data_IF_968694708919
#
_entry.id   IF_968694708919
#
_cell.length_a   1.000
_cell.length_b   1.000
_cell.length_c   1.000
_cell.angle_alpha   90.00
_cell.angle_beta   90.00
_cell.angle_gamma   90.00
#
_symmetry.space_group_name_H-M   'P 1'
#
loop_
_entity.id
_entity.type
_entity.pdbx_description
1 polymer ?
#
# COMPACT_ATOMS: atom_id res chain seq x y z
N UNK A 1 -21.40 -41.22 -25.00
CA UNK A 1 -21.05 -40.35 -24.55
C UNK A 1 -20.29 -39.63 -24.53
N UNK A 2 -20.65 -40.07 -24.60
CA UNK A 2 -20.33 -39.28 -24.02
C UNK A 2 -19.58 -38.50 -23.95
N UNK A 3 -19.55 -38.58 -23.97
CA UNK A 3 -19.22 -37.76 -23.60
C UNK A 3 -19.04 -36.82 -23.73
N UNK A 4 -18.86 -36.54 -23.68
CA UNK A 4 -18.34 -36.40 -23.69
C UNK A 4 -17.65 -35.46 -23.46
N UNK A 5 -18.03 -35.55 -23.95
CA UNK A 5 -17.68 -34.92 -23.71
C UNK A 5 -17.20 -33.93 -22.89
N UNK A 6 -17.27 -34.28 -23.63
CA UNK A 6 -16.53 -33.38 -22.84
C UNK A 6 -16.09 -32.79 -22.81
N UNK A 7 -16.10 -32.40 -22.72
CA UNK A 7 -15.47 -31.65 -22.33
C UNK A 7 -14.88 -30.78 -22.59
N UNK A 8 -15.32 -30.75 -22.43
CA UNK A 8 -14.90 -30.11 -22.29
C UNK A 8 -14.76 -29.85 -21.82
N UNK A 9 -14.26 -29.80 -22.07
CA UNK A 9 -14.16 -28.80 -22.02
C UNK A 9 -13.83 -28.12 -21.64
N UNK A 10 -13.06 -27.83 -21.36
CA UNK A 10 -13.31 -27.57 -21.18
C UNK A 10 -12.92 -26.55 -20.75
N UNK A 11 -12.93 -26.75 -21.10
CA UNK A 11 -12.20 -26.32 -20.72
C UNK A 11 -11.89 -25.09 -20.70
N UNK A 12 -11.65 -25.37 -21.31
CA UNK A 12 -11.88 -24.60 -20.33
C UNK A 12 -11.41 -24.04 -20.27
N UNK A 13 -11.18 -24.33 -21.05
CA UNK A 13 -11.28 -23.12 -20.39
C UNK A 13 -10.59 -22.83 -20.34
N UNK A 14 -10.68 -22.49 -20.63
CA UNK A 14 -10.41 -22.33 -19.93
C UNK A 14 -9.79 -21.66 -19.93
N UNK A 15 -10.02 -21.45 -19.82
CA UNK A 15 -9.82 -20.61 -19.66
C UNK A 15 -9.55 -20.37 -19.70
N UNK A 16 -9.49 -20.46 -19.76
CA UNK A 16 -9.33 -19.71 -19.73
C UNK A 16 -8.68 -19.19 -19.74
N UNK A 17 -8.62 -19.17 -19.82
CA UNK A 17 -8.55 -18.80 -19.36
C UNK A 17 -7.87 -18.09 -19.38
N UNK A 18 -7.83 -18.26 -19.25
CA UNK A 18 -7.47 -17.76 -18.75
C UNK A 18 -6.82 -16.81 -19.07
N UNK A 19 -6.65 -16.96 -18.90
CA UNK A 19 -6.24 -16.46 -19.39
C UNK A 19 -6.14 -15.54 -18.74
N UNK A 20 -6.17 -15.47 -19.23
CA UNK A 20 -6.19 -14.94 -18.57
C UNK A 20 -5.81 -14.32 -18.22
N UNK A 21 -5.77 -14.24 -18.29
CA UNK A 21 -5.91 -13.29 -17.44
C UNK A 21 -4.70 -13.22 -16.54
N UNK A 22 -4.38 -13.56 -17.20
CA UNK A 22 -3.61 -12.72 -16.63
C UNK A 22 -2.98 -11.72 -16.14
N UNK A 23 -2.99 -11.58 -16.38
CA UNK A 23 -2.53 -10.56 -16.55
C UNK A 23 -2.76 -9.04 -15.56
N UNK A 24 -3.73 -8.91 -15.82
CA UNK A 24 -4.95 -7.72 -15.62
C UNK A 24 -4.38 -7.98 -14.28
N UNK A 25 -3.94 -8.62 -13.30
CA UNK A 25 -3.83 -9.18 -12.22
C UNK A 25 -3.12 -7.69 -11.34
N UNK A 26 -1.56 -7.43 -12.02
CA UNK A 26 -0.78 -6.00 -11.69
C UNK A 26 -1.76 -5.56 -11.11
N UNK A 27 -2.42 -4.90 -12.24
CA UNK A 27 -3.07 -3.62 -12.29
C UNK A 27 -4.33 -3.65 -10.50
N UNK A 28 -5.14 -4.23 -10.61
CA UNK A 28 -5.57 -4.29 -9.47
C UNK A 28 -5.17 -4.91 -8.14
N UNK A 29 -4.16 -5.38 -8.52
CA UNK A 29 -3.00 -6.00 -7.41
C UNK A 29 -2.49 -5.12 -6.16
N UNK A 30 -2.36 -3.22 -6.61
CA UNK A 30 -1.89 -2.68 -5.93
C UNK A 30 -2.50 -1.91 -4.77
N UNK A 31 -3.86 -1.34 -4.87
CA UNK A 31 -4.63 -1.38 -3.68
C UNK A 31 -4.81 -2.52 -2.89
N UNK A 32 -5.14 -3.30 -3.01
CA UNK A 32 -5.61 -4.53 -2.66
C UNK A 32 -4.62 -5.87 -1.80
N UNK A 33 -3.58 -5.01 -2.48
CA UNK A 33 -2.10 -5.41 -1.37
C UNK A 33 -2.31 -5.39 -0.07
N UNK A 34 -2.89 -4.09 0.09
CA UNK A 34 -3.26 -3.75 1.59
C UNK A 34 -3.91 -4.71 2.32
N UNK A 35 -3.19 -5.29 3.57
CA UNK A 35 -4.20 -6.15 4.51
C UNK A 35 -5.04 -5.31 5.47
N UNK A 36 -5.67 -5.74 5.71
CA UNK A 36 -6.88 -5.46 6.82
C UNK A 36 -6.28 -5.14 7.92
N UNK A 37 -6.62 -3.88 8.97
CA UNK A 37 -5.47 -3.48 9.76
C UNK A 37 -4.38 -3.03 9.85
N UNK A 38 -3.57 -3.00 8.89
CA UNK A 38 -2.45 -2.49 8.53
C UNK A 38 -2.37 -0.90 7.90
N UNK A 39 -1.39 -0.54 8.24
CA UNK A 39 -0.83 0.58 7.59
C UNK A 39 -0.13 0.87 6.57
N UNK A 40 0.17 0.93 5.09
CA UNK A 40 0.13 0.33 3.75
C UNK A 40 1.00 1.76 3.31
N UNK A 41 2.14 1.32 2.40
CA UNK A 41 2.89 2.55 1.42
C UNK A 41 3.31 2.21 0.54
N UNK A 42 3.61 2.70 -0.62
CA UNK A 42 3.65 2.48 -1.64
C UNK A 42 4.78 3.41 -2.64
N UNK A 43 5.77 3.01 -3.23
CA UNK A 43 6.92 4.36 -3.73
C UNK A 43 6.16 5.40 -4.81
N UNK A 44 5.16 4.60 -5.15
CA UNK A 44 4.94 5.29 -6.43
C UNK A 44 3.27 5.55 -6.22
N UNK A 45 3.13 6.66 -7.28
CA UNK A 45 1.36 7.37 -7.00
C UNK A 45 0.41 6.13 -7.61
N UNK A 46 -0.93 6.39 -7.11
CA UNK A 46 -1.73 5.45 -7.39
C UNK A 46 -1.43 4.09 -6.84
N UNK A 47 -0.56 4.02 -6.07
CA UNK A 47 -0.53 2.24 -4.90
C UNK A 47 -0.10 1.59 -5.80
N UNK A 48 1.25 1.80 -6.77
CA UNK A 48 1.92 1.11 -7.45
C UNK A 48 3.54 1.26 -6.49
N UNK A 49 4.40 0.44 -7.82
CA UNK A 49 5.90 -0.41 -7.21
C UNK A 49 5.77 -1.07 -6.01
N UNK A 50 6.91 -0.38 -5.28
CA UNK A 50 7.44 -1.36 -4.08
C UNK A 50 6.72 -1.14 -2.96
N UNK A 51 6.16 -2.15 -2.02
CA UNK A 51 4.83 -1.80 -1.74
C UNK A 51 5.50 -2.12 -0.01
N UNK A 52 4.88 -1.92 1.18
CA UNK A 52 5.53 -2.05 2.51
C UNK A 52 4.09 -2.24 3.63
N UNK A 53 4.23 -2.87 4.28
CA UNK A 53 2.84 -2.70 5.48
C UNK A 53 3.35 -3.02 6.67
N UNK A 54 2.48 -2.36 7.59
CA UNK A 54 2.91 -2.89 9.30
C UNK A 54 1.65 -2.48 10.01
N UNK A 55 1.47 -2.57 11.26
CA UNK A 55 0.73 -2.40 12.12
C UNK A 55 1.42 -1.90 13.03
N UNK A 56 2.66 -2.09 13.56
CA UNK A 56 3.38 -1.65 14.42
C UNK A 56 4.13 -0.46 13.89
N UNK A 57 5.19 -0.06 14.90
CA UNK A 57 5.98 0.98 14.44
C UNK A 57 7.28 0.55 13.27
N UNK A 58 7.10 1.34 12.53
CA UNK A 58 9.17 0.70 11.57
C UNK A 58 10.07 2.06 11.80
N UNK A 59 10.94 2.06 12.29
CA UNK A 59 12.03 2.85 12.60
C UNK A 59 12.76 2.90 11.59
N UNK A 60 12.66 2.41 10.55
CA UNK A 60 12.92 2.74 9.15
C UNK A 60 12.41 1.84 8.03
N UNK A 61 12.36 2.58 7.18
CA UNK A 61 11.14 1.94 6.01
C UNK A 61 12.26 1.20 4.92
N UNK A 62 13.40 0.92 4.68
CA UNK A 62 14.60 -0.26 4.58
C UNK A 62 14.74 0.93 2.89
N UNK A 63 15.94 0.34 2.37
CA UNK A 63 16.28 0.95 1.41
C UNK A 63 15.22 1.13 0.24
N UNK A 64 14.68 0.32 0.15
CA UNK A 64 13.85 -0.23 -1.38
C UNK A 64 12.92 0.94 -1.24
N UNK A 65 12.56 1.85 0.32
CA UNK A 65 11.35 2.09 0.46
C UNK A 65 11.62 3.93 0.69
N UNK A 66 13.12 3.86 1.75
CA UNK A 66 13.63 4.60 1.79
C UNK A 66 13.82 6.23 1.21
N UNK A 67 12.89 7.64 1.45
CA UNK A 67 12.89 8.26 0.44
C UNK A 67 11.79 8.75 -0.06
N UNK A 68 11.03 7.55 -0.58
CA UNK A 68 10.72 7.47 -1.37
C UNK A 68 9.01 7.16 -1.72
N UNK A 69 8.73 7.22 -0.15
CA UNK A 69 6.92 6.89 -0.10
C UNK A 69 6.29 8.28 -0.98
N UNK A 70 5.05 7.73 -1.83
CA UNK A 70 3.95 8.84 -2.75
C UNK A 70 3.12 8.26 -2.61
N UNK A 71 2.56 7.07 -2.20
CA UNK A 71 1.09 7.20 -2.09
C UNK A 71 1.09 6.46 -0.82
N UNK A 72 -0.26 6.08 0.24
CA UNK A 72 -0.34 5.09 1.36
C UNK A 72 -1.91 5.01 1.42
N UNK A 73 -1.89 3.90 2.30
CA UNK A 73 -3.48 3.60 2.90
C UNK A 73 -3.40 3.47 4.38
N UNK A 74 -4.22 4.09 5.29
CA UNK A 74 -3.94 3.50 6.40
C UNK A 74 -5.08 2.81 6.98
N UNK A 75 -5.34 1.35 6.83
CA UNK A 75 -6.46 0.63 6.57
C UNK A 75 -6.57 -0.03 8.36
N UNK A 76 -5.58 0.53 8.91
CA UNK A 76 -6.24 0.12 10.64
C UNK A 76 -7.38 1.19 11.07
N UNK A 77 -7.20 0.72 12.18
CA UNK A 77 -8.72 1.35 12.52
C UNK A 77 -8.15 2.82 14.21
N UNK A 78 -7.03 2.81 13.71
CA UNK A 78 -6.31 3.91 14.87
C UNK A 78 -5.32 4.94 13.76
N UNK A 79 -5.07 6.09 14.44
CA UNK A 79 -4.21 7.04 13.88
C UNK A 79 -2.73 6.24 13.72
N UNK A 80 -1.84 6.19 12.49
CA UNK A 80 -0.75 6.39 12.55
C UNK A 80 -0.17 7.68 11.98
N UNK A 81 1.64 8.02 12.10
CA UNK A 81 1.96 9.20 12.36
C UNK A 81 3.28 8.78 11.53
N UNK A 82 3.96 9.16 10.14
CA UNK A 82 5.10 9.11 9.70
C UNK A 82 5.95 10.44 9.59
N UNK A 83 7.46 9.93 9.77
CA UNK A 83 8.19 11.09 9.69
C UNK A 83 9.19 11.21 8.96
N UNK A 84 9.95 12.20 8.94
CA UNK A 84 10.58 12.40 7.98
C UNK A 84 12.06 11.81 7.73
N UNK A 85 12.49 11.53 9.35
CA UNK A 85 14.18 10.65 9.47
C UNK A 85 13.59 9.68 10.02
N UNK A 86 14.39 8.57 9.80
CA UNK A 86 14.60 7.41 10.73
C UNK A 86 14.04 7.38 12.32
N UNK A 87 13.84 6.51 12.95
CA UNK A 87 13.67 6.83 14.10
C UNK A 87 12.65 7.60 14.91
N UNK A 88 11.75 7.88 14.00
CA UNK A 88 10.91 9.13 14.24
C UNK A 88 11.33 10.15 14.54
N UNK A 89 12.20 10.75 14.13
CA UNK A 89 12.91 12.02 13.73
C UNK A 89 12.14 13.12 12.70
N UNK A 90 12.66 14.36 12.66
CA UNK A 90 12.20 15.42 11.92
C UNK A 90 10.69 15.44 11.92
N UNK A 91 10.01 16.21 11.33
CA UNK A 91 8.88 15.89 11.29
C UNK A 91 8.23 15.46 11.07
N UNK A 92 6.47 15.36 11.44
CA UNK A 92 5.54 14.11 11.13
C UNK A 92 4.20 14.90 10.11
N UNK A 93 3.60 13.80 10.16
CA UNK A 93 2.40 13.75 9.56
C UNK A 93 1.19 12.86 10.26
N UNK A 94 0.34 13.42 10.54
CA UNK A 94 -0.82 12.03 11.33
C UNK A 94 -1.28 12.02 9.87
N UNK A 95 -2.07 10.77 10.21
CA UNK A 95 -2.99 9.96 9.20
C UNK A 95 -3.86 9.49 9.95
N UNK A 96 -5.35 9.54 9.89
CA UNK A 96 -6.32 9.52 10.66
C UNK A 96 -6.75 8.06 9.99
N UNK A 97 -7.12 7.24 10.95
CA UNK A 97 -7.94 6.20 10.43
C UNK A 97 -8.70 5.89 8.97
N UNK A 98 -8.48 5.17 8.12
CA UNK A 98 -8.91 5.14 6.90
C UNK A 98 -8.53 5.76 5.44
N UNK A 99 -7.52 6.85 6.34
CA UNK A 99 -7.35 7.60 4.93
C UNK A 99 -6.52 7.28 4.25
N UNK A 100 -6.25 7.56 3.17
CA UNK A 100 -5.16 7.23 1.68
C UNK A 100 -5.18 8.59 0.73
N UNK A 101 -4.30 8.43 0.20
CA UNK A 101 -3.60 9.05 -0.49
C UNK A 101 -2.83 8.59 -2.13
N UNK A 102 -3.53 8.71 -2.94
CA UNK A 102 -2.99 8.53 -4.33
C UNK A 102 -1.47 9.02 -4.80
N UNK A 103 -1.30 9.99 -4.20
CA UNK A 103 0.00 11.25 -4.08
C UNK A 103 -0.15 11.75 -3.37
N UNK A 104 1.02 12.01 -1.99
CA UNK A 104 1.27 13.08 -1.10
C UNK A 104 1.79 14.28 -1.87
N UNK A 105 1.98 14.48 -2.86
CA UNK A 105 2.51 15.69 -3.12
C UNK A 105 3.84 16.07 -3.33
N UNK A 106 3.93 17.07 -3.71
CA UNK A 106 5.55 17.21 -4.00
C UNK A 106 6.13 17.66 -3.08
N UNK A 107 5.80 18.20 -1.68
CA UNK A 107 6.15 18.45 -0.87
C UNK A 107 6.53 17.67 0.36
N UNK A 108 5.93 16.38 0.09
CA UNK A 108 6.63 15.43 1.20
C UNK A 108 6.70 14.21 0.43
N UNK A 109 6.85 14.37 -1.00
CA UNK A 109 7.01 13.15 -1.91
C UNK A 109 8.78 12.87 -1.54
N UNK A 110 8.61 11.46 -1.50
CA UNK A 110 10.21 11.16 -1.72
C UNK A 110 10.97 11.41 -0.07
N UNK A 111 10.29 12.06 1.31
CA UNK A 111 10.88 12.47 2.19
C UNK A 111 11.01 11.56 3.43
N UNK A 112 10.01 10.80 3.52
CA UNK A 112 9.25 9.65 4.44
C UNK A 112 10.25 8.91 4.96
N UNK A 113 10.46 8.06 5.77
CA UNK A 113 11.34 7.36 6.18
C UNK A 113 11.22 6.73 7.88
N UNK A 114 10.01 6.83 8.59
CA UNK A 114 9.26 5.44 9.69
C UNK A 114 8.35 6.20 9.67
N UNK A 115 7.45 5.35 10.48
CA UNK A 115 6.24 5.42 10.86
C UNK A 115 5.66 4.85 12.07
N UNK A 116 4.98 4.68 12.93
CA UNK A 116 4.30 4.06 13.99
C UNK A 116 2.60 4.43 14.31
N UNK A 117 1.80 3.56 14.65
CA UNK A 117 0.51 3.83 15.45
C UNK A 117 0.82 4.67 15.81
N UNK A 118 -0.52 5.71 16.19
CA UNK A 118 -0.05 6.55 17.05
C UNK A 118 -0.53 7.92 16.08
N UNK A 119 -0.38 9.37 17.58
CA UNK A 119 -0.13 10.22 16.82
C UNK A 119 1.40 10.85 17.42
N UNK A 120 1.85 12.54 16.42
CA UNK A 120 2.62 12.51 16.98
C UNK A 120 2.55 14.30 17.75
N UNK A 121 3.96 14.81 18.11
CA UNK A 121 3.39 15.92 18.60
C UNK A 121 3.75 17.22 17.18
N UNK A 122 2.71 18.34 17.49
CA UNK A 122 3.09 19.70 16.38
C UNK A 122 3.13 18.68 14.64
N UNK A 123 2.16 18.02 14.18
CA UNK A 123 2.45 17.97 13.12
C UNK A 123 2.30 18.60 12.02
N UNK A 124 3.00 18.59 10.77
CA UNK A 124 3.38 20.03 10.16
C UNK A 124 1.30 19.25 9.22
N UNK A 125 1.19 18.60 9.14
CA UNK A 125 -0.68 17.82 8.45
C UNK A 125 -0.99 17.20 8.96
N UNK A 126 -1.80 16.56 8.95
CA UNK A 126 -3.02 15.98 9.24
C UNK A 126 -3.99 15.39 8.20
N UNK A 127 -3.74 14.31 8.11
CA UNK A 127 -4.85 13.43 6.72
C UNK A 127 -5.90 12.44 7.49
N UNK A 128 -6.85 12.82 6.86
CA UNK A 128 -8.20 12.34 7.40
C UNK A 128 -9.05 11.42 6.18
#
# INVERSE_FOLDING_TARGET
>A
MNKMRMLAVGAALLTTAGIGAINAPAASAHYSQCPNYDFCIWDHSNYEGAFMHSRGPVDKVGDRMNDRMTSFWNRSQGWFSIFEHDRFGGYCIEIGPGASRANIGNRFNDQLTSFWPGRCTNPVEIWR
#
